data_IF_695557759003
#
_entry.id   IF_695557759003
#
_cell.length_a   1.000
_cell.length_b   1.000
_cell.length_c   1.000
_cell.angle_alpha   90.00
_cell.angle_beta   90.00
_cell.angle_gamma   90.00
#
_symmetry.space_group_name_H-M   'P 1'
#
loop_
_entity.id
_entity.type
_entity.pdbx_description
1 polymer ?
#
# COMPACT_ATOMS: atom_id res chain seq x y z
N UNK A 1 -8.91 4.37 4.31
CA UNK A 1 -8.86 3.65 5.28
C UNK A 1 -9.06 1.94 4.73
N UNK A 2 -7.62 1.50 4.59
CA UNK A 2 -7.41 -0.46 3.81
C UNK A 2 -8.85 -0.86 5.15
N UNK A 3 -9.69 -1.73 4.47
CA UNK A 3 -10.24 -3.10 5.74
C UNK A 3 -9.58 -4.72 4.90
N UNK A 4 -9.20 -5.25 5.52
CA UNK A 4 -8.87 -6.86 5.50
C UNK A 4 -10.00 -7.56 6.18
N UNK A 5 -10.69 -8.18 5.62
CA UNK A 5 -11.39 -9.57 5.41
C UNK A 5 -10.50 -10.20 5.69
N UNK A 6 -11.34 -10.80 6.16
CA UNK A 6 -10.90 -12.44 6.82
C UNK A 6 -12.03 -13.45 7.43
N UNK A 7 -12.00 -14.95 7.12
CA UNK A 7 -12.92 -16.00 7.95
C UNK A 7 -12.60 -16.67 8.18
N UNK A 8 -12.96 -16.40 9.67
CA UNK A 8 -12.62 -17.43 10.50
C UNK A 8 -12.66 -19.07 10.24
N UNK A 9 -11.60 -19.80 10.74
CA UNK A 9 -11.68 -20.98 9.94
C UNK A 9 -11.04 -22.25 10.89
N UNK A 10 -11.09 -23.05 10.99
CA UNK A 10 -10.29 -24.35 12.01
C UNK A 10 -9.23 -24.57 11.32
N UNK A 11 -8.62 -23.63 10.72
CA UNK A 11 -6.91 -23.75 10.18
C UNK A 11 -6.13 -23.58 10.95
N UNK A 12 -5.27 -23.92 11.78
CA UNK A 12 -5.14 -23.18 12.84
C UNK A 12 -3.40 -22.58 12.77
N UNK A 13 -3.11 -22.82 11.23
CA UNK A 13 -1.72 -21.80 10.62
C UNK A 13 -2.24 -20.93 10.03
N UNK A 14 -3.49 -20.14 9.56
CA UNK A 14 -4.25 -19.18 8.90
C UNK A 14 -4.44 -18.75 9.92
N UNK A 15 -5.47 -18.95 10.98
CA UNK A 15 -5.96 -18.61 12.28
C UNK A 15 -4.74 -17.74 12.86
N UNK A 16 -3.71 -18.56 13.57
CA UNK A 16 -2.14 -18.08 13.87
C UNK A 16 -1.56 -16.37 13.03
N UNK A 17 -2.00 -16.67 11.98
CA UNK A 17 -1.61 -15.58 10.52
C UNK A 17 -2.15 -14.49 10.98
N UNK A 18 -3.15 -14.76 11.19
CA UNK A 18 -4.47 -13.50 11.38
C UNK A 18 -4.14 -13.09 12.35
N UNK A 19 -3.83 -13.66 13.34
CA UNK A 19 -3.72 -13.14 15.16
C UNK A 19 -2.30 -12.46 14.83
N UNK A 20 -1.64 -13.11 14.64
CA UNK A 20 -0.27 -12.07 14.30
C UNK A 20 -0.56 -10.85 13.41
N UNK A 21 -0.89 -10.91 12.45
CA UNK A 21 -1.23 -9.78 11.80
C UNK A 21 -1.97 -8.48 11.99
N UNK A 22 -2.98 -8.97 12.94
CA UNK A 22 -4.19 -7.75 13.41
C UNK A 22 -3.50 -6.99 14.02
N UNK A 23 -2.50 -7.66 14.86
CA UNK A 23 -1.93 -6.69 16.04
C UNK A 23 -1.14 -5.22 15.48
N UNK A 24 -1.10 -5.27 14.09
CA UNK A 24 -0.64 -4.03 13.50
C UNK A 24 -1.49 -2.77 13.67
N UNK A 25 -1.37 -1.55 14.32
CA UNK A 25 -1.95 -0.57 13.95
C UNK A 25 -1.98 0.26 12.40
N UNK A 26 -1.65 -0.41 11.79
CA UNK A 26 -1.92 0.02 10.37
C UNK A 26 -2.96 -1.00 9.21
N UNK A 27 -3.51 -2.05 9.97
CA UNK A 27 -4.08 -2.72 9.65
C UNK A 27 -5.58 -3.12 10.18
N UNK A 28 -6.51 -3.11 9.40
CA UNK A 28 -7.51 -2.76 10.35
C UNK A 28 -8.76 -4.65 9.59
N UNK A 29 -8.51 -5.29 10.50
CA UNK A 29 -8.69 -6.35 10.46
C UNK A 29 -10.33 -6.76 10.41
N UNK A 30 -11.25 -7.34 9.73
CA UNK A 30 -12.69 -7.44 10.28
C UNK A 30 -12.84 -9.02 9.74
N UNK A 31 -13.62 -9.91 10.70
CA UNK A 31 -14.08 -11.04 10.73
C UNK A 31 -15.38 -11.01 9.70
N UNK A 32 -15.46 -11.79 8.63
CA UNK A 32 -17.02 -11.99 7.96
C UNK A 32 -16.51 -11.37 6.52
N UNK A 33 -17.70 -11.17 5.68
CA UNK A 33 -17.65 -11.26 4.47
C UNK A 33 -17.59 -9.58 3.89
N UNK A 34 -16.61 -9.24 3.09
CA UNK A 34 -17.20 -7.64 2.35
C UNK A 34 -18.45 -7.29 1.79
N UNK A 35 -19.25 -6.50 1.79
CA UNK A 35 -20.41 -6.21 1.25
C UNK A 35 -20.22 -6.07 -0.05
N UNK A 36 -19.44 -6.28 -0.63
CA UNK A 36 -19.15 -5.88 -2.26
C UNK A 36 -17.73 -6.40 -2.85
N UNK A 37 -17.08 -6.85 -3.84
CA UNK A 37 -16.26 -7.31 -4.01
C UNK A 37 -15.66 -6.19 -5.43
N UNK A 38 -16.53 -5.20 -5.50
CA UNK A 38 -16.03 -3.89 -6.97
C UNK A 38 -14.73 -3.27 -6.41
N UNK A 39 -14.29 -3.59 -5.25
CA UNK A 39 -12.71 -2.25 -4.32
C UNK A 39 -11.80 -3.84 -4.03
N UNK A 40 -11.65 -4.96 -4.41
CA UNK A 40 -11.13 -5.42 -4.21
C UNK A 40 -9.35 -5.06 -4.18
N UNK A 41 -8.56 -4.78 -3.31
CA UNK A 41 -7.27 -4.13 -4.01
C UNK A 41 -6.57 -5.70 -3.94
N UNK A 42 -6.24 -6.69 -3.37
CA UNK A 42 -6.07 -7.92 -3.77
C UNK A 42 -6.55 -9.12 -2.86
N UNK A 43 -6.42 -10.46 -3.15
CA UNK A 43 -6.57 -11.84 -2.35
C UNK A 43 -5.31 -12.22 -1.94
N UNK A 44 -5.61 -12.42 -0.75
CA UNK A 44 -4.63 -13.66 0.41
C UNK A 44 -5.13 -14.87 0.47
N UNK A 45 -4.34 -16.02 -0.17
CA UNK A 45 -4.68 -17.33 0.48
C UNK A 45 -3.45 -17.91 1.35
N UNK A 46 -3.75 -18.20 2.31
CA UNK A 46 -2.26 -18.95 2.92
C UNK A 46 -3.03 -20.41 3.01
N UNK A 47 -2.43 -21.58 2.45
CA UNK A 47 -2.97 -22.85 2.47
C UNK A 47 -1.61 -24.10 2.43
N UNK A 48 -2.17 -25.33 3.07
CA UNK A 48 -0.61 -26.38 1.95
C UNK A 48 -0.10 -26.16 0.77
N UNK A 49 0.81 -26.67 0.87
CA UNK A 49 1.19 -26.00 -0.52
C UNK A 49 1.12 -26.77 -1.06
N UNK A 50 0.15 -28.28 -1.24
CA UNK A 50 -0.65 -29.10 -2.76
C UNK A 50 -1.87 -28.05 -2.86
N UNK A 51 -2.33 -27.81 -2.02
CA UNK A 51 -3.98 -26.47 -2.20
C UNK A 51 -3.47 -25.46 -2.64
N UNK A 52 -2.67 -24.73 -2.63
CA UNK A 52 -2.22 -23.93 -3.64
C UNK A 52 -1.56 -24.14 -4.99
N UNK A 53 -0.60 -25.06 -4.84
CA UNK A 53 -0.38 -25.49 -6.44
C UNK A 53 -1.81 -26.31 -7.34
N UNK A 54 -2.72 -26.48 -6.40
CA UNK A 54 -3.92 -26.82 -7.32
C UNK A 54 -4.44 -25.81 -7.23
N UNK A 55 -5.04 -24.67 -6.74
CA UNK A 55 -5.66 -23.24 -7.13
C UNK A 55 -4.98 -22.43 -8.41
N UNK A 56 -3.70 -22.68 -8.49
CA UNK A 56 -2.88 -21.94 -9.11
C UNK A 56 -3.00 -22.71 -10.85
N UNK A 57 -2.89 -23.83 -10.58
CA UNK A 57 -3.57 -24.98 -11.64
C UNK A 57 -4.94 -24.61 -12.51
N UNK A 58 -5.56 -24.27 -11.73
CA UNK A 58 -6.87 -24.36 -11.94
C UNK A 58 -6.76 -22.56 -12.67
N UNK A 59 -6.33 -21.59 -11.94
CA UNK A 59 -6.21 -20.64 -12.43
C UNK A 59 -5.55 -20.45 -13.79
N UNK A 60 -4.74 -20.89 -14.23
CA UNK A 60 -3.53 -21.16 -15.52
C UNK A 60 -5.27 -21.99 -16.09
N UNK A 61 -5.41 -22.93 -15.98
CA UNK A 61 -6.21 -23.12 -16.83
C UNK A 61 -8.08 -22.64 -17.54
N UNK A 62 -8.24 -21.65 -16.19
CA UNK A 62 -9.70 -20.91 -16.46
C UNK A 62 -9.16 -19.85 -17.53
N UNK A 63 -8.27 -19.24 -18.00
CA UNK A 63 -7.80 -18.23 -18.64
C UNK A 63 -7.73 -17.03 -18.04
N UNK A 64 -8.17 -17.00 -16.72
CA UNK A 64 -8.23 -16.07 -15.86
C UNK A 64 -6.80 -14.93 -15.41
N UNK A 65 -5.77 -15.86 -15.33
CA UNK A 65 -4.47 -14.94 -15.57
C UNK A 65 -4.29 -13.90 -16.26
N UNK A 66 -4.65 -13.76 -17.86
CA UNK A 66 -4.59 -12.32 -18.68
C UNK A 66 -4.93 -11.18 -17.85
N UNK A 67 -5.89 -11.24 -17.51
CA UNK A 67 -6.38 -10.06 -16.62
C UNK A 67 -5.93 -10.10 -15.14
N UNK A 68 -5.02 -11.10 -14.40
CA UNK A 68 -4.82 -11.27 -13.19
C UNK A 68 -3.05 -11.05 -13.07
N UNK A 69 -2.70 -10.60 -11.81
CA UNK A 69 -0.98 -10.93 -11.14
C UNK A 69 -1.25 -11.64 -10.09
N UNK A 70 -0.90 -13.08 -10.48
CA UNK A 70 -0.50 -13.89 -9.33
C UNK A 70 1.22 -14.21 -8.84
N UNK A 71 0.91 -14.06 -7.31
CA UNK A 71 2.49 -14.34 -6.80
C UNK A 71 2.34 -15.22 -5.75
N UNK A 72 2.99 -16.48 -6.17
CA UNK A 72 3.52 -17.62 -5.05
C UNK A 72 4.80 -17.46 -4.33
N UNK A 73 4.69 -18.12 -3.15
CA UNK A 73 5.65 -18.21 -2.29
C UNK A 73 5.63 -18.96 -1.07
N UNK A 74 6.41 -19.81 -0.50
CA UNK A 74 6.36 -20.73 0.32
C UNK A 74 6.67 -19.78 1.17
N UNK A 75 5.64 -20.34 2.41
CA UNK A 75 6.12 -19.43 4.26
C UNK A 75 7.28 -20.08 4.33
N UNK A 76 8.21 -18.76 5.27
CA UNK A 76 9.03 -19.09 5.94
C UNK A 76 8.45 -19.26 7.24
N UNK A 77 8.09 -19.28 7.80
CA UNK A 77 6.81 -19.57 9.31
C UNK A 77 6.44 -20.59 9.71
N UNK A 78 6.28 -21.20 8.15
CA UNK A 78 5.17 -22.71 8.74
C UNK A 78 5.53 -23.20 7.60
N UNK A 79 6.08 -24.41 7.76
CA UNK A 79 6.76 -25.34 6.55
C UNK A 79 5.79 -26.37 6.17
N UNK A 80 5.91 -26.20 4.84
CA UNK A 80 4.41 -27.41 3.68
C UNK A 80 3.42 -26.28 3.80
N UNK A 81 3.41 -24.70 4.03
CA UNK A 81 2.57 -24.11 3.61
C UNK A 81 2.90 -22.60 2.24
N UNK A 82 1.85 -22.37 1.37
CA UNK A 82 2.30 -21.09 0.58
C UNK A 82 1.09 -20.38 1.26
N UNK A 83 2.17 -18.77 0.46
CA UNK A 83 1.06 -17.97 0.54
C UNK A 83 0.76 -17.92 -1.21
N UNK A 84 -0.36 -17.17 -1.53
CA UNK A 84 -0.97 -16.86 -3.35
C UNK A 84 -1.44 -15.74 -3.13
N UNK A 85 -1.08 -14.57 -3.46
CA UNK A 85 -1.59 -13.58 -3.79
C UNK A 85 -1.94 -13.23 -5.54
N UNK A 86 -3.54 -12.62 -5.26
CA UNK A 86 -4.04 -11.91 -6.32
C UNK A 86 -4.65 -10.80 -6.40
N UNK A 87 -3.74 -10.02 -7.38
CA UNK A 87 -4.11 -8.71 -7.77
C UNK A 87 -4.57 -8.95 -8.81
N UNK A 88 -5.31 -7.60 -9.18
CA UNK A 88 -5.75 -7.06 -10.41
C UNK A 88 -4.06 -7.35 -11.50
N UNK A 89 -4.16 -7.54 -12.87
CA UNK A 89 -3.47 -7.13 -13.39
C UNK A 89 -2.80 -6.09 -14.13
N UNK A 90 -4.02 -4.97 -13.77
CA UNK A 90 -3.60 -3.87 -14.00
C UNK A 90 -3.28 -3.05 -12.61
N UNK A 91 -2.82 -3.74 -11.52
CA UNK A 91 -2.52 -2.98 -10.60
C UNK A 91 -0.54 -3.09 -10.07
N UNK A 92 -0.53 -1.68 -11.36
CA UNK A 92 0.89 -1.69 -11.63
C UNK A 92 1.34 -0.35 -11.34
N UNK A 93 2.18 0.54 -10.99
CA UNK A 93 2.62 1.85 -10.71
C UNK A 93 2.28 2.54 -11.25
N UNK A 94 2.26 2.87 -12.78
CA UNK A 94 2.26 3.99 -13.47
C UNK A 94 0.71 4.00 -13.87
N UNK A 95 -0.54 2.90 -13.80
CA UNK A 95 -1.53 2.60 -13.54
C UNK A 95 -2.43 3.83 -12.14
N UNK A 96 -1.88 3.49 -11.15
CA UNK A 96 -1.75 4.09 -9.69
C UNK A 96 -1.52 5.52 -9.59
N UNK A 97 -0.28 5.39 -10.65
CA UNK A 97 0.12 6.97 -11.52
C UNK A 97 -1.19 7.93 -11.40
N UNK A 98 -1.84 7.34 -12.63
CA UNK A 98 -3.09 8.22 -13.25
C UNK A 98 -3.92 8.14 -12.46
N UNK A 99 -4.27 7.12 -11.93
CA UNK A 99 -5.56 7.43 -11.15
C UNK A 99 -5.17 8.26 -9.45
N UNK A 100 -3.90 8.54 -9.21
CA UNK A 100 -3.49 9.23 -8.08
C UNK A 100 -3.72 10.81 -8.65
N UNK A 101 -3.18 11.00 -10.32
CA UNK A 101 -3.40 12.48 -10.47
C UNK A 101 -4.91 12.76 -10.91
N UNK A 102 -6.05 11.66 -11.28
CA UNK A 102 -7.33 12.36 -11.08
C UNK A 102 -7.79 12.44 -10.05
N UNK A 103 -7.22 11.89 -9.10
CA UNK A 103 -7.39 11.87 -7.99
C UNK A 103 -7.50 13.58 -6.63
N UNK A 104 -6.30 13.53 -6.90
CA UNK A 104 -5.49 14.50 -6.20
C UNK A 104 -5.75 15.97 -7.27
N UNK A 105 -6.54 16.40 -8.14
CA UNK A 105 -6.51 17.27 -9.34
C UNK A 105 -4.92 17.67 -9.57
N UNK A 106 -3.80 17.11 -9.45
CA UNK A 106 -2.42 17.81 -9.14
C UNK A 106 -2.35 18.23 -10.93
N UNK A 107 -1.73 19.65 -10.71
CA UNK A 107 -1.00 20.12 -12.10
C UNK A 107 0.28 19.39 -12.62
N UNK A 108 0.78 19.18 -11.39
CA UNK A 108 2.56 18.64 -12.02
C UNK A 108 2.62 17.66 -10.68
N UNK A 109 3.15 16.68 -11.35
CA UNK A 109 3.52 15.38 -10.90
C UNK A 109 5.11 15.10 -10.68
N UNK A 110 6.07 14.92 -10.14
CA UNK A 110 7.35 14.91 -10.11
C UNK A 110 7.82 13.57 -9.90
N UNK A 111 7.85 12.93 -10.31
CA UNK A 111 8.32 11.15 -9.95
C UNK A 111 9.81 10.89 -10.03
N UNK A 112 10.59 9.94 -8.61
CA UNK A 112 11.68 9.90 -8.67
C UNK A 112 12.04 8.82 -8.14
N UNK A 113 13.18 8.02 -8.95
CA UNK A 113 13.18 6.66 -9.04
C UNK A 113 14.53 6.57 -9.44
N UNK A 114 15.06 5.22 -9.80
CA UNK A 114 16.62 4.53 -9.86
C UNK A 114 16.42 3.76 -11.35
N UNK A 115 15.67 3.77 -12.06
CA UNK A 115 15.58 3.41 -13.40
C UNK A 115 16.15 4.89 -14.51
N UNK A 116 17.14 5.05 -14.97
CA UNK A 116 17.40 5.50 -16.07
C UNK A 116 16.23 5.90 -17.21
N UNK A 117 15.94 7.03 -17.41
CA UNK A 117 14.99 7.57 -18.44
C UNK A 117 13.39 6.97 -18.25
N UNK A 118 13.27 6.65 -16.70
CA UNK A 118 11.99 6.19 -16.09
C UNK A 118 11.45 7.30 -15.46
N UNK A 119 12.34 7.42 -15.16
CA UNK A 119 11.69 9.04 -14.05
C UNK A 119 12.03 10.22 -14.21
N UNK A 120 11.47 11.63 -13.62
CA UNK A 120 11.63 12.54 -14.08
C UNK A 120 13.17 13.24 -13.17
N UNK A 121 13.40 12.50 -11.97
CA UNK A 121 14.78 12.44 -11.01
C UNK A 121 15.28 11.30 -11.07
N UNK A 122 16.47 10.78 -11.69
CA UNK A 122 17.02 9.74 -11.14
C UNK A 122 17.62 9.84 -9.82
N UNK A 123 17.16 9.07 -9.21
CA UNK A 123 18.12 9.10 -7.77
C UNK A 123 18.71 7.45 -7.39
N UNK A 124 19.54 7.32 -6.75
CA UNK A 124 20.75 6.01 -6.56
C UNK A 124 20.05 5.50 -5.42
N UNK A 125 19.35 4.16 -5.42
CA UNK A 125 19.26 3.80 -4.48
C UNK A 125 19.85 3.15 -3.39
N UNK A 126 20.75 3.41 -3.67
CA UNK A 126 21.85 3.24 -2.12
C UNK A 126 22.06 3.88 -1.40
N UNK A 127 21.28 5.24 -1.31
CA UNK A 127 21.36 6.93 -0.98
C UNK A 127 19.95 7.21 -0.58
N UNK A 128 19.25 7.10 0.70
CA UNK A 128 18.08 7.40 0.80
C UNK A 128 18.09 8.95 1.12
N UNK A 129 19.49 9.30 1.91
CA UNK A 129 19.02 10.71 2.02
C UNK A 129 19.03 11.80 1.04
N UNK A 130 19.61 11.19 -0.58
CA UNK A 130 19.61 11.80 -1.50
C UNK A 130 18.11 12.14 -1.96
N UNK A 131 16.90 11.25 -1.96
CA UNK A 131 16.01 11.89 -1.54
C UNK A 131 15.57 12.69 -0.66
N UNK A 132 15.91 12.89 0.41
CA UNK A 132 15.40 13.72 1.76
C UNK A 132 15.82 15.22 1.26
N UNK A 133 17.15 15.22 0.82
CA UNK A 133 17.71 16.64 0.70
C UNK A 133 17.26 16.85 -0.49
N UNK A 134 16.69 16.08 -1.54
CA UNK A 134 16.10 16.90 -3.26
C UNK A 134 15.17 17.23 -2.62
N UNK A 135 13.82 16.44 -1.37
CA UNK A 135 12.59 16.94 -1.40
C UNK A 135 12.71 17.83 -0.16
N UNK A 136 13.14 18.28 0.60
CA UNK A 136 14.03 18.90 1.53
C UNK A 136 14.16 20.69 0.48
N UNK A 137 15.42 20.85 -0.60
CA UNK A 137 15.26 22.03 -1.27
C UNK A 137 14.37 21.82 -2.13
N UNK A 138 13.61 21.48 -3.08
CA UNK A 138 12.38 21.93 -3.44
C UNK A 138 11.26 22.19 -2.83
N UNK A 139 11.00 22.00 -1.69
CA UNK A 139 10.34 22.52 -0.93
C UNK A 139 10.25 23.54 -0.11
N UNK A 140 11.92 23.59 0.37
CA UNK A 140 12.20 24.60 1.32
C UNK A 140 11.77 26.11 1.15
N UNK A 141 11.16 26.95 -0.02
CA UNK A 141 11.06 27.41 -0.01
C UNK A 141 9.14 27.51 0.53
N UNK A 142 8.60 26.71 0.40
CA UNK A 142 7.23 26.48 1.23
C UNK A 142 7.61 26.37 2.85
N UNK A 143 8.32 25.81 3.28
CA UNK A 143 8.43 25.41 4.35
C UNK A 143 9.25 26.67 5.09
N UNK A 144 9.38 27.82 4.73
CA UNK A 144 10.09 29.03 5.41
C UNK A 144 9.13 29.19 6.66
N UNK A 145 9.57 29.72 7.99
CA UNK A 145 8.93 30.02 8.83
C UNK A 145 7.75 30.75 8.94
N UNK A 146 8.08 31.56 8.10
CA UNK A 146 7.15 32.95 7.61
C UNK A 146 5.77 32.57 6.94
N UNK A 147 6.02 31.68 5.92
CA UNK A 147 4.39 30.85 5.29
C UNK A 147 4.32 29.68 6.22
N UNK A 148 5.01 29.29 6.94
CA UNK A 148 4.01 28.35 8.32
C UNK A 148 3.45 28.52 8.90
N UNK A 149 3.76 30.09 9.44
CA UNK A 149 2.70 30.73 10.84
C UNK A 149 1.49 31.17 9.88
N UNK A 150 1.34 31.95 8.71
CA UNK A 150 0.27 32.06 8.07
C UNK A 150 -0.66 30.84 7.63
N UNK A 151 -0.35 29.39 6.87
CA UNK A 151 -1.46 29.03 6.73
C UNK A 151 -1.42 28.32 7.92
N UNK A 152 -0.98 27.99 9.18
CA UNK A 152 -1.38 27.46 10.47
C UNK A 152 -3.12 28.33 11.07
N UNK A 153 -3.07 29.42 10.73
CA UNK A 153 -4.03 30.57 10.99
C UNK A 153 -5.51 30.25 9.89
N UNK A 154 -5.30 30.49 8.73
CA UNK A 154 -6.05 29.66 7.88
C UNK A 154 -6.77 28.41 7.91
N UNK A 155 -6.03 27.56 8.40
CA UNK A 155 -6.76 25.67 8.41
C UNK A 155 -6.58 25.63 9.85
N UNK A 156 -6.30 26.04 10.63
CA UNK A 156 -6.78 26.31 12.09
C UNK A 156 -7.15 27.35 13.21
N UNK A 157 -8.09 27.88 13.04
CA UNK A 157 -8.45 29.53 13.45
C UNK A 157 -8.36 29.14 15.01
N UNK A 158 -8.45 28.34 15.02
CA UNK A 158 -8.98 27.97 16.73
C UNK A 158 -7.37 27.85 17.28
N UNK A 159 -6.34 27.94 16.88
CA UNK A 159 -5.20 27.64 17.50
C UNK A 159 -4.14 29.10 18.19
N UNK A 160 -5.20 30.12 18.25
CA UNK A 160 -5.10 31.76 18.43
C UNK A 160 -5.29 32.24 20.83
N UNK A 161 -6.10 31.34 21.10
CA UNK A 161 -6.11 31.71 21.95
C UNK A 161 -5.18 31.22 23.27
N UNK A 162 -4.05 30.75 23.08
CA UNK A 162 -2.93 30.47 24.16
C UNK A 162 -1.83 31.55 24.08
N UNK A 163 -2.42 32.85 24.33
CA UNK A 163 -1.15 33.65 24.43
C UNK A 163 -1.13 33.94 26.20
N UNK A 164 -0.05 33.73 26.64
CA UNK A 164 0.27 34.00 28.22
C UNK A 164 -0.87 34.47 28.93
N UNK A 165 -1.25 34.06 30.04
CA UNK A 165 -1.11 34.73 31.31
C UNK A 165 -0.40 33.42 32.34
N UNK A 166 0.75 34.02 32.65
CA UNK A 166 1.12 34.00 34.20
C UNK A 166 2.09 32.39 34.16
#
# INVERSE_FOLDING_TARGET
>A
MLIIYYQATKDIPYMALVERMRKSPFRNYVNGEPISFDHVVYMLLFYPDDMIENIYDMLIKSSLLYNLKVIVYKSVDVEGYSYLKIYSGRAGKDNMMVHLRQYTDAEQIITLGDMPGKYDIYVNNKNANQIVHLLKKQYEQYLSPQHWFCRKKELFPACNDRKHNI
#
